data_IF_043403712177
#
_entry.id   IF_043403712177
#
_cell.length_a   1.000
_cell.length_b   1.000
_cell.length_c   1.000
_cell.angle_alpha   90.00
_cell.angle_beta   90.00
_cell.angle_gamma   90.00
#
_symmetry.space_group_name_H-M   'P 1'
#
loop_
_entity.id
_entity.type
_entity.pdbx_description
1 polymer ?
#
# COMPACT_ATOMS: atom_id res chain seq x y z
N UNK A 1 21.02 -46.18 -25.85
CA UNK A 1 20.41 -45.82 -25.05
C UNK A 1 20.66 -44.95 -23.45
N UNK A 2 21.87 -44.88 -23.40
CA UNK A 2 22.58 -44.15 -22.12
C UNK A 2 22.82 -43.03 -22.56
N UNK A 3 23.50 -42.55 -24.12
CA UNK A 3 23.43 -41.11 -24.37
C UNK A 3 22.21 -40.23 -23.99
N UNK A 4 21.15 -40.49 -24.16
CA UNK A 4 19.76 -39.84 -24.14
C UNK A 4 19.06 -39.85 -22.78
N UNK A 5 19.40 -40.53 -21.80
CA UNK A 5 19.65 -40.37 -19.97
C UNK A 5 19.94 -39.47 -19.68
N UNK A 6 20.82 -38.69 -20.06
CA UNK A 6 21.11 -36.54 -19.38
C UNK A 6 19.78 -36.17 -20.04
N UNK A 7 19.79 -36.52 -21.05
CA UNK A 7 18.82 -35.51 -21.81
C UNK A 7 17.04 -35.53 -21.15
N UNK A 8 16.74 -36.70 -20.77
CA UNK A 8 15.40 -37.08 -20.39
C UNK A 8 15.65 -36.41 -18.76
N UNK A 9 16.52 -36.92 -18.22
CA UNK A 9 16.79 -36.29 -16.84
C UNK A 9 16.63 -34.44 -16.91
N UNK A 10 17.43 -33.84 -17.76
CA UNK A 10 17.24 -32.49 -18.21
C UNK A 10 15.92 -32.03 -18.29
N UNK A 11 15.45 -33.18 -19.02
CA UNK A 11 13.61 -32.44 -19.61
C UNK A 11 12.95 -32.78 -18.42
N UNK A 12 13.03 -33.67 -17.57
CA UNK A 12 12.25 -34.02 -16.39
C UNK A 12 12.49 -32.88 -15.28
N UNK A 13 13.69 -32.48 -15.05
CA UNK A 13 14.14 -31.29 -14.09
C UNK A 13 13.20 -29.92 -14.37
N UNK A 14 13.62 -29.81 -15.95
CA UNK A 14 12.57 -28.57 -16.23
C UNK A 14 10.82 -28.78 -16.22
N UNK A 15 10.52 -30.24 -16.56
CA UNK A 15 9.26 -29.88 -16.25
C UNK A 15 8.80 -29.58 -14.80
N UNK A 16 9.80 -30.07 -13.83
CA UNK A 16 9.82 -30.05 -12.04
C UNK A 16 9.38 -28.67 -12.32
N UNK A 17 10.19 -28.39 -12.58
CA UNK A 17 10.79 -26.54 -12.02
C UNK A 17 9.24 -25.85 -12.71
N UNK A 18 8.66 -25.93 -13.84
CA UNK A 18 7.82 -25.80 -14.72
C UNK A 18 6.27 -25.37 -13.85
N UNK A 19 5.92 -26.77 -13.25
CA UNK A 19 4.88 -27.34 -12.25
C UNK A 19 4.91 -26.66 -10.73
N UNK A 20 6.24 -26.50 -9.95
CA UNK A 20 6.81 -25.66 -8.98
C UNK A 20 6.46 -24.33 -9.17
N UNK A 21 6.95 -23.22 -9.99
CA UNK A 21 6.29 -22.41 -10.22
C UNK A 21 5.20 -21.47 -10.68
N UNK A 22 4.48 -22.81 -11.59
CA UNK A 22 2.65 -22.76 -11.67
C UNK A 22 1.95 -22.88 -10.79
N UNK A 23 2.61 -23.50 -9.67
CA UNK A 23 1.20 -23.41 -8.38
C UNK A 23 1.58 -22.77 -7.39
N UNK A 24 2.24 -21.47 -7.84
CA UNK A 24 2.55 -20.36 -7.43
C UNK A 24 1.67 -19.46 -7.40
N UNK A 25 0.26 -19.91 -6.84
CA UNK A 25 -0.56 -18.65 -7.13
C UNK A 25 -0.52 -17.63 -6.48
N UNK A 26 -0.03 -16.48 -6.75
CA UNK A 26 0.13 -15.11 -5.93
C UNK A 26 -1.23 -15.02 -5.19
N UNK A 27 -0.87 -15.41 -3.92
CA UNK A 27 -2.51 -14.66 -2.84
C UNK A 27 -3.26 -14.06 -3.05
N UNK A 28 -3.96 -14.05 -3.61
CA UNK A 28 -5.30 -13.05 -4.61
C UNK A 28 -5.76 -12.40 -3.10
N UNK A 29 -5.01 -11.14 -3.21
CA UNK A 29 -5.30 -9.94 -2.21
C UNK A 29 -6.44 -9.91 -2.42
N UNK A 30 -7.62 -10.41 -1.59
CA UNK A 30 -9.04 -9.39 -1.57
C UNK A 30 -9.19 -7.80 -0.88
N UNK A 31 -9.39 -7.44 -2.09
CA UNK A 31 -10.03 -5.88 -1.97
C UNK A 31 -10.52 -5.56 -0.57
N UNK A 32 -9.96 -5.31 0.17
CA UNK A 32 -10.62 -4.66 1.56
C UNK A 32 -11.55 -2.80 1.04
N UNK A 33 -12.49 -3.46 1.06
CA UNK A 33 -13.95 -2.04 0.49
C UNK A 33 -13.64 -1.46 1.67
N UNK A 34 -13.45 -1.86 2.90
CA UNK A 34 -13.81 -0.81 4.24
C UNK A 34 -13.68 0.71 4.41
N UNK A 35 -13.93 1.58 4.49
CA UNK A 35 -13.38 2.90 4.61
C UNK A 35 -12.86 3.68 5.98
N UNK A 36 -11.97 3.98 6.40
CA UNK A 36 -11.36 4.30 8.03
C UNK A 36 -10.99 5.36 7.20
N UNK A 37 -11.32 6.39 8.18
CA UNK A 37 -10.73 7.91 8.37
C UNK A 37 -9.41 7.81 9.91
N UNK A 38 -9.25 6.76 9.67
CA UNK A 38 -7.97 6.96 11.13
C UNK A 38 -6.44 6.67 10.27
N UNK A 39 -5.43 7.29 10.97
CA UNK A 39 -4.65 7.35 10.76
C UNK A 39 -3.99 5.97 10.48
N UNK A 40 -3.90 5.72 11.98
CA UNK A 40 -3.53 4.50 12.53
C UNK A 40 -3.78 3.04 11.56
N UNK A 41 -4.66 3.01 11.07
CA UNK A 41 -5.10 2.31 9.95
C UNK A 41 -4.68 2.07 8.93
N UNK A 42 -3.78 1.10 8.90
CA UNK A 42 -3.40 0.60 7.14
C UNK A 42 -3.86 0.02 6.28
N UNK A 43 -5.34 -0.29 7.10
CA UNK A 43 -6.40 -1.38 6.10
C UNK A 43 -7.62 -0.69 6.71
N UNK A 44 -8.06 0.71 5.81
CA UNK A 44 -8.04 0.33 4.54
C UNK A 44 -6.80 1.97 4.09
N UNK A 45 -6.57 1.83 3.20
CA UNK A 45 -5.33 2.17 3.51
C UNK A 45 -5.40 3.83 2.91
N UNK A 46 -6.09 4.51 2.63
CA UNK A 46 -6.90 5.76 2.18
C UNK A 46 -5.77 6.91 2.75
N UNK A 47 -6.84 7.23 4.40
CA UNK A 47 -6.03 8.31 4.64
C UNK A 47 -4.70 8.15 5.69
N UNK A 48 -4.37 6.53 6.07
CA UNK A 48 -3.14 6.78 5.78
C UNK A 48 -1.70 6.70 5.02
N UNK A 49 -2.48 6.37 3.73
CA UNK A 49 -1.37 6.61 2.67
C UNK A 49 -1.51 7.57 2.10
N UNK A 50 -2.34 8.53 2.22
CA UNK A 50 -2.84 10.11 1.80
C UNK A 50 -1.66 10.74 2.54
N UNK A 51 -1.72 10.97 3.56
CA UNK A 51 -0.92 11.36 4.72
C UNK A 51 0.56 11.12 4.46
N UNK A 52 1.09 9.93 4.52
CA UNK A 52 2.44 9.76 4.23
C UNK A 52 2.66 10.09 2.20
N UNK A 53 1.63 10.44 1.75
CA UNK A 53 2.09 11.30 0.72
C UNK A 53 2.25 12.78 0.37
N UNK A 54 1.21 13.34 1.20
CA UNK A 54 1.34 14.88 1.38
C UNK A 54 2.58 15.35 1.53
N UNK A 55 3.45 15.09 2.52
CA UNK A 55 4.72 15.68 2.84
C UNK A 55 5.54 15.44 1.20
N UNK A 56 5.31 14.41 0.66
CA UNK A 56 6.35 14.20 -0.47
C UNK A 56 5.84 14.89 -1.46
N UNK A 57 4.64 14.98 -1.75
CA UNK A 57 3.84 16.04 -2.97
C UNK A 57 4.32 17.32 -2.78
N UNK A 58 3.88 17.92 -1.08
CA UNK A 58 4.05 19.27 -1.07
C UNK A 58 5.70 19.04 0.42
N UNK A 59 6.38 19.53 -0.31
CA UNK A 59 8.14 19.26 0.84
C UNK A 59 7.65 20.84 1.49
N UNK A 60 6.99 21.57 0.79
CA UNK A 60 6.92 23.04 1.85
C UNK A 60 5.87 23.43 2.18
N UNK A 61 4.67 22.49 2.59
CA UNK A 61 3.51 22.41 3.37
C UNK A 61 3.49 21.38 4.74
N UNK A 62 3.53 22.16 6.11
CA UNK A 62 3.28 21.77 7.35
C UNK A 62 2.44 20.75 7.22
N UNK A 63 2.13 19.41 7.62
CA UNK A 63 0.99 18.71 7.95
C UNK A 63 1.23 18.39 9.40
N UNK A 64 0.08 18.52 10.13
CA UNK A 64 -0.02 18.49 11.56
C UNK A 64 -1.13 17.87 11.98
N UNK A 65 -1.44 17.09 12.78
CA UNK A 65 -2.86 16.99 13.45
C UNK A 65 -2.95 17.56 14.80
N UNK A 66 -4.02 18.02 14.78
CA UNK A 66 -4.64 18.84 16.32
C UNK A 66 -5.79 17.70 16.95
N UNK A 67 -4.84 16.98 18.00
CA UNK A 67 -5.54 15.76 18.96
C UNK A 67 -6.33 16.66 19.38
N UNK A 68 -6.58 17.91 19.87
CA UNK A 68 -7.99 18.91 20.93
C UNK A 68 -9.43 19.00 19.28
N UNK A 69 -9.51 18.55 18.32
CA UNK A 69 -9.94 18.64 17.09
C UNK A 69 -11.65 17.67 17.52
N UNK A 70 -12.55 18.72 17.53
CA UNK A 70 -12.89 19.51 16.78
C UNK A 70 -13.02 20.94 18.11
N UNK A 71 -12.57 20.96 19.32
CA UNK A 71 -12.94 22.08 19.83
C UNK A 71 -11.68 22.98 19.44
N UNK A 72 -10.87 23.06 19.10
CA UNK A 72 -10.20 23.89 18.76
C UNK A 72 -10.01 24.35 17.26
N UNK A 73 -10.77 24.02 16.57
CA UNK A 73 -10.94 24.52 15.34
C UNK A 73 -10.74 26.01 14.99
N UNK A 74 -11.31 26.94 16.11
CA UNK A 74 -11.67 28.21 15.55
C UNK A 74 -10.46 29.46 15.81
N UNK A 75 -8.90 28.51 15.90
CA UNK A 75 -7.42 28.46 16.16
C UNK A 75 -7.36 28.45 14.49
N UNK A 76 -8.00 27.18 13.84
CA UNK A 76 -7.29 27.19 12.33
C UNK A 76 -7.57 28.49 12.01
N UNK A 77 -6.64 29.34 11.41
CA UNK A 77 -7.05 30.94 10.65
C UNK A 77 -7.77 30.29 9.24
N UNK A 78 -9.29 30.25 9.65
CA UNK A 78 -10.02 30.50 8.11
C UNK A 78 -10.05 32.03 7.73
N UNK A 79 -9.13 32.97 8.03
CA UNK A 79 -8.52 34.13 7.34
C UNK A 79 -7.63 34.00 6.65
N UNK A 80 -6.67 32.93 6.86
CA UNK A 80 -5.30 32.88 6.07
C UNK A 80 -5.75 31.67 4.99
N UNK A 81 -5.85 32.31 3.35
CA UNK A 81 -6.59 31.44 2.08
C UNK A 81 -5.44 30.71 1.38
N UNK A 82 -4.42 30.18 2.64
CA UNK A 82 -3.39 28.75 2.39
C UNK A 82 -2.95 27.48 3.30
N UNK A 83 -4.50 27.35 3.85
CA UNK A 83 -4.44 26.36 4.37
C UNK A 83 -6.10 25.28 3.98
N UNK A 84 -5.89 24.20 4.60
CA UNK A 84 -6.84 22.97 3.89
C UNK A 84 -6.98 22.08 5.45
N UNK A 85 -8.06 22.00 5.65
CA UNK A 85 -8.71 21.23 6.70
C UNK A 85 -9.38 20.00 6.17
N UNK A 86 -8.85 18.66 6.69
CA UNK A 86 -9.25 17.15 5.67
C UNK A 86 -10.19 16.45 6.65
N UNK A 87 -11.06 16.15 6.68
CA UNK A 87 -12.06 15.80 8.26
C UNK A 87 -12.37 14.23 7.97
#
# INVERSE_FOLDING_TARGET
MKRYLPLILVLLLLLVGIIYLARRSPAERRFDGRLSLRREDRIPYGTFLARNLLPKLFPKANVYNEPAAPGHWDSLSTADGRQALFL
#
